data_IF_562552980908
#
_entry.id   IF_562552980908
#
_cell.length_a   1.000
_cell.length_b   1.000
_cell.length_c   1.000
_cell.angle_alpha   90.00
_cell.angle_beta   90.00
_cell.angle_gamma   90.00
#
_symmetry.space_group_name_H-M   'P 1'
#
loop_
_entity.id
_entity.type
_entity.pdbx_description
1 polymer ?
#
# COMPACT_ATOMS: atom_id res chain seq x y z
N UNK A 1 -16.87 2.01 35.52
CA UNK A 1 -17.29 0.56 34.60
C UNK A 1 -16.04 -0.63 34.27
N UNK A 2 -16.02 -1.71 35.23
CA UNK A 2 -15.25 -2.59 34.85
C UNK A 2 -14.95 -3.38 33.44
N UNK A 3 -13.66 -3.67 33.82
CA UNK A 3 -12.93 -4.37 32.51
C UNK A 3 -13.88 -5.64 31.67
N UNK A 4 -14.17 -6.08 32.80
CA UNK A 4 -15.43 -6.98 32.30
C UNK A 4 -17.23 -6.69 31.87
N UNK A 5 -16.96 -5.40 32.00
CA UNK A 5 -18.42 -4.61 31.45
C UNK A 5 -18.17 -4.24 29.99
N UNK A 6 -16.85 -3.64 29.74
CA UNK A 6 -16.47 -3.30 28.80
C UNK A 6 -15.95 -4.74 27.36
N UNK A 7 -15.93 -5.52 27.89
CA UNK A 7 -15.37 -6.69 27.25
C UNK A 7 -16.82 -7.17 26.38
N UNK A 8 -17.70 -7.47 27.45
CA UNK A 8 -19.19 -7.85 27.31
C UNK A 8 -19.86 -6.99 25.97
N UNK A 9 -19.50 -5.67 26.61
CA UNK A 9 -20.38 -4.46 25.48
C UNK A 9 -19.70 -4.84 23.93
N UNK A 10 -18.26 -4.52 24.01
CA UNK A 10 -17.33 -4.83 22.68
C UNK A 10 -17.96 -6.09 21.89
N UNK A 11 -17.88 -7.37 22.47
CA UNK A 11 -18.21 -8.74 22.07
C UNK A 11 -20.07 -8.35 21.50
N UNK A 12 -20.97 -7.75 22.30
CA UNK A 12 -22.37 -7.58 21.81
C UNK A 12 -22.23 -6.40 20.74
N UNK A 13 -21.66 -5.57 20.54
CA UNK A 13 -21.26 -4.76 19.33
C UNK A 13 -20.73 -5.71 18.19
N UNK A 14 -19.84 -5.84 18.33
CA UNK A 14 -19.32 -6.69 17.22
C UNK A 14 -20.38 -8.04 16.73
N UNK A 15 -20.76 -8.90 17.68
CA UNK A 15 -21.53 -9.70 16.65
C UNK A 15 -22.76 -9.15 16.28
N UNK A 16 -23.37 -7.75 16.41
CA UNK A 16 -24.56 -7.12 15.74
C UNK A 16 -24.08 -6.34 14.47
N UNK A 17 -22.77 -6.60 14.45
CA UNK A 17 -22.07 -5.40 13.08
C UNK A 17 -21.45 -6.81 12.32
N UNK A 18 -21.50 -7.97 12.59
CA UNK A 18 -20.98 -9.03 11.41
C UNK A 18 -21.68 -9.39 10.39
N UNK A 19 -23.15 -8.16 10.52
CA UNK A 19 -23.92 -8.25 9.50
C UNK A 19 -23.40 -6.98 8.29
N UNK A 20 -22.88 -5.92 8.70
CA UNK A 20 -22.76 -5.22 7.76
C UNK A 20 -21.54 -5.46 7.38
N UNK A 21 -21.77 -5.18 5.59
CA UNK A 21 -20.80 -5.10 4.46
C UNK A 21 -20.13 -4.34 4.31
N UNK A 22 -18.37 -4.53 5.08
CA UNK A 22 -17.64 -3.02 5.40
C UNK A 22 -16.80 -3.92 4.93
N UNK A 23 -15.00 -3.15 4.72
CA UNK A 23 -14.03 -3.25 4.65
C UNK A 23 -13.31 -4.13 6.02
N UNK A 24 -14.01 -3.06 7.18
CA UNK A 24 -12.97 -3.94 8.54
C UNK A 24 -14.34 -2.96 9.35
N UNK A 25 -14.29 -3.29 10.66
CA UNK A 25 -14.80 -2.68 11.73
C UNK A 25 -14.29 -2.79 13.31
N UNK A 26 -13.62 -1.58 13.46
CA UNK A 26 -12.82 -1.56 14.60
C UNK A 26 -13.67 -0.86 15.63
N UNK A 27 -14.26 -1.97 16.84
CA UNK A 27 -14.34 -1.40 18.06
C UNK A 27 -13.41 -0.84 19.56
N UNK A 28 -12.89 0.62 19.30
CA UNK A 28 -11.88 1.05 20.23
C UNK A 28 -12.73 1.40 21.40
N UNK A 29 -12.16 1.33 22.54
CA UNK A 29 -12.95 2.23 23.63
C UNK A 29 -11.80 3.91 23.90
N UNK A 30 -12.28 5.04 23.85
CA UNK A 30 -11.39 6.01 24.11
C UNK A 30 -11.55 6.22 26.02
N UNK A 31 -11.88 5.66 26.49
CA UNK A 31 -11.47 5.70 28.14
C UNK A 31 -10.22 5.05 28.49
N UNK A 32 -9.50 6.08 28.65
CA UNK A 32 -8.07 6.42 29.09
C UNK A 32 -7.26 5.44 27.85
N UNK A 33 -6.67 6.07 27.29
CA UNK A 33 -5.40 5.92 26.14
C UNK A 33 -5.27 4.85 26.25
N UNK A 34 -5.62 4.07 24.51
CA UNK A 34 -5.11 2.79 24.40
C UNK A 34 -3.50 2.60 24.77
N UNK A 35 -3.51 2.24 25.78
CA UNK A 35 -2.41 1.27 26.81
C UNK A 35 -2.18 0.34 26.38
N UNK A 36 -3.54 -0.56 25.56
CA UNK A 36 -3.57 -1.69 25.41
C UNK A 36 -2.80 -2.10 23.64
N UNK A 37 -3.02 -0.81 23.05
CA UNK A 37 -1.78 -0.27 21.82
C UNK A 37 -0.17 -0.34 22.18
N UNK A 38 -0.31 0.00 23.50
CA UNK A 38 1.36 0.20 24.31
C UNK A 38 1.32 -0.77 25.32
N UNK A 39 0.79 -1.17 25.77
CA UNK A 39 0.37 -2.82 26.80
C UNK A 39 0.07 -3.72 25.82
N UNK A 40 0.71 -3.87 24.96
CA UNK A 40 1.48 -4.74 24.40
C UNK A 40 0.40 -6.39 24.56
N UNK A 41 -0.86 -6.02 23.91
CA UNK A 41 -1.23 -7.85 23.42
C UNK A 41 -1.39 -8.19 22.02
N UNK A 42 -0.26 -7.34 21.60
CA UNK A 42 0.52 -8.06 19.91
C UNK A 42 1.56 -8.12 19.63
N UNK A 43 1.86 -9.10 18.61
CA UNK A 43 3.26 -9.03 18.27
C UNK A 43 3.48 -7.97 17.40
N UNK A 44 5.00 -7.42 17.33
CA UNK A 44 5.07 -6.51 16.31
C UNK A 44 6.78 -7.02 15.88
N UNK A 45 6.72 -6.85 14.45
CA UNK A 45 7.91 -7.49 13.87
C UNK A 45 8.27 -6.04 12.96
N UNK A 46 9.81 -5.63 13.02
CA UNK A 46 10.00 -4.73 11.89
C UNK A 46 11.17 -5.54 10.65
N UNK A 47 10.84 -4.85 9.60
CA UNK A 47 11.90 -5.92 8.69
C UNK A 47 12.33 -4.88 8.38
N UNK A 48 13.43 -4.61 8.15
CA UNK A 48 14.91 -3.39 7.43
C UNK A 48 15.12 -3.80 6.16
N UNK A 49 15.43 -2.92 5.39
CA UNK A 49 15.82 -2.74 4.11
C UNK A 49 15.86 -1.69 3.24
N UNK A 50 16.46 -1.52 2.18
CA UNK A 50 16.82 -0.70 1.03
C UNK A 50 15.53 -0.46 -0.09
N UNK A 51 15.36 -1.40 -0.32
CA UNK A 51 14.68 -1.97 -1.56
C UNK A 51 13.14 -1.83 -0.79
N UNK A 52 12.03 -1.48 -1.48
CA UNK A 52 10.70 -1.13 -0.63
C UNK A 52 10.10 -2.11 -1.11
N UNK A 53 10.45 -2.64 -2.95
CA UNK A 53 9.48 -3.71 -2.85
C UNK A 53 9.50 -5.00 -2.27
N UNK A 54 11.21 -5.39 -2.10
CA UNK A 54 12.00 -6.28 -1.31
C UNK A 54 11.11 -6.66 0.20
N UNK A 55 10.82 -4.84 0.70
CA UNK A 55 10.42 -5.46 1.75
C UNK A 55 8.91 -5.67 2.18
N UNK A 56 8.64 -5.22 1.33
CA UNK A 56 7.35 -5.54 0.61
C UNK A 56 6.75 -6.72 0.92
N UNK A 57 7.55 -7.95 -0.27
CA UNK A 57 7.93 -9.42 0.02
C UNK A 57 7.81 -10.19 1.62
N UNK A 58 9.09 -9.46 1.80
CA UNK A 58 9.62 -10.29 3.27
C UNK A 58 8.57 -9.88 4.25
N UNK A 59 8.18 -8.01 4.48
CA UNK A 59 7.07 -8.18 5.20
C UNK A 59 5.05 -9.29 5.42
N UNK A 60 5.19 -9.90 3.74
CA UNK A 60 4.25 -10.67 3.57
C UNK A 60 4.91 -12.14 3.58
N UNK A 61 5.57 -12.54 4.16
CA UNK A 61 6.59 -13.59 4.45
C UNK A 61 6.33 -13.78 6.12
N UNK A 62 6.86 -12.67 6.82
CA UNK A 62 6.37 -12.44 8.25
C UNK A 62 5.16 -12.94 8.70
N UNK A 63 4.04 -12.05 7.94
CA UNK A 63 2.36 -12.14 8.18
C UNK A 63 1.94 -13.49 8.36
N UNK A 64 2.61 -14.34 6.61
CA UNK A 64 2.74 -16.10 6.95
C UNK A 64 3.44 -16.69 7.95
N UNK A 65 4.67 -16.15 7.97
CA UNK A 65 4.69 -17.08 9.86
C UNK A 65 4.05 -16.51 11.13
N UNK A 66 3.69 -15.42 10.97
CA UNK A 66 2.63 -15.00 12.42
C UNK A 66 1.67 -15.73 12.08
N UNK A 67 1.16 -15.63 10.94
CA UNK A 67 -0.42 -16.55 10.70
C UNK A 67 -0.40 -18.42 11.25
N UNK A 68 0.81 -18.66 11.00
CA UNK A 68 1.13 -20.39 11.34
C UNK A 68 0.65 -20.16 12.66
N UNK A 69 1.06 -19.38 13.61
CA UNK A 69 0.53 -19.47 14.83
C UNK A 69 -0.75 -19.25 15.46
N UNK A 70 -1.43 -20.16 16.37
CA UNK A 70 -2.84 -20.94 16.38
C UNK A 70 -3.52 -19.72 16.63
N UNK A 71 -2.64 -19.09 18.09
CA UNK A 71 -2.79 -17.86 18.69
C UNK A 71 -2.71 -16.21 18.12
N UNK A 72 -2.53 -16.45 17.13
CA UNK A 72 -2.37 -15.27 16.47
C UNK A 72 -3.94 -14.87 15.63
N UNK A 73 -4.72 -14.21 15.49
CA UNK A 73 -6.24 -13.60 15.23
C UNK A 73 -5.72 -13.30 13.49
N UNK A 74 -4.92 -11.91 13.34
CA UNK A 74 -4.71 -11.31 12.16
C UNK A 74 -3.06 -10.78 12.61
N UNK A 75 -2.43 -10.73 10.96
CA UNK A 75 -1.72 -9.97 11.17
C UNK A 75 -1.76 -9.04 9.70
N UNK A 76 -0.70 -7.95 9.61
CA UNK A 76 -0.72 -6.96 8.97
C UNK A 76 0.66 -6.20 8.68
N UNK A 77 0.52 -5.94 7.65
CA UNK A 77 1.82 -4.88 7.28
C UNK A 77 1.42 -3.58 7.15
N UNK A 78 -0.46 -2.79 7.12
CA UNK A 78 -0.36 -1.65 7.03
C UNK A 78 -0.67 -1.60 5.70
N UNK A 79 -0.32 -2.56 4.83
CA UNK A 79 0.16 -2.16 3.15
C UNK A 79 -1.33 -2.23 2.65
N UNK A 80 -1.95 -3.12 3.24
CA UNK A 80 -3.25 -3.94 2.47
C UNK A 80 -4.39 -3.20 2.52
N UNK A 81 -4.57 -1.64 3.31
CA UNK A 81 -5.27 -0.32 3.10
C UNK A 81 -4.34 0.46 2.08
N UNK A 82 -3.25 0.30 1.57
CA UNK A 82 -3.09 1.30 0.44
C UNK A 82 -3.05 0.84 -0.55
N UNK A 83 -3.54 2.51 -1.26
CA UNK A 83 -3.83 2.21 -2.37
C UNK A 83 -3.28 1.53 -3.49
N UNK A 84 -3.80 0.76 -4.54
CA UNK A 84 -2.81 0.28 -5.88
C UNK A 84 -2.33 1.67 -6.77
N UNK A 85 -1.17 1.03 -7.03
CA UNK A 85 -0.45 2.01 -7.54
C UNK A 85 0.09 1.39 -8.90
N UNK A 86 -0.47 2.26 -10.04
CA UNK A 86 0.33 1.13 -10.79
C UNK A 86 1.41 1.90 -11.63
N UNK A 87 2.68 1.29 -12.06
CA UNK A 87 4.10 1.91 -12.55
C UNK A 87 4.10 1.23 -13.53
N UNK A 88 4.11 2.55 -14.70
CA UNK A 88 4.33 2.35 -16.25
C UNK A 88 5.75 2.35 -16.09
N UNK A 89 6.65 0.88 -17.09
CA UNK A 89 7.97 1.35 -17.42
C UNK A 89 7.88 1.23 -18.56
N UNK A 90 8.03 2.53 -19.15
CA UNK A 90 8.20 3.12 -20.59
C UNK A 90 9.85 2.27 -20.95
N UNK A 91 10.00 1.53 -21.90
CA UNK A 91 11.20 1.07 -22.63
C UNK A 91 11.42 2.58 -23.57
N UNK A 92 12.93 3.73 -23.24
CA UNK A 92 12.83 4.41 -24.07
C UNK A 92 13.72 4.22 -25.71
N UNK A 93 14.01 3.36 -25.83
CA UNK A 93 14.24 2.58 -27.08
C UNK A 93 13.47 2.22 -28.02
N UNK A 94 12.45 1.33 -27.65
CA UNK A 94 11.55 0.76 -28.52
C UNK A 94 10.33 1.89 -28.54
N UNK A 95 10.01 3.63 -27.85
CA UNK A 95 9.51 4.77 -27.98
C UNK A 95 10.54 5.55 -28.79
N UNK A 96 11.65 5.22 -28.50
CA UNK A 96 12.66 6.48 -30.12
C UNK A 96 12.31 5.77 -31.33
N UNK A 97 12.33 4.48 -31.83
CA UNK A 97 12.27 3.77 -32.90
C UNK A 97 11.05 3.86 -33.65
N UNK A 98 9.96 4.24 -33.01
CA UNK A 98 8.97 4.68 -33.27
C UNK A 98 8.56 6.45 -33.24
N UNK A 99 9.39 7.12 -33.20
CA UNK A 99 9.72 8.92 -33.59
C UNK A 99 9.11 9.51 -32.30
N UNK A 100 8.69 8.43 -30.72
CA UNK A 100 8.08 8.91 -29.68
C UNK A 100 9.65 9.35 -28.39
N UNK A 101 8.94 10.66 -27.97
CA UNK A 101 9.84 10.29 -26.97
C UNK A 101 8.89 10.49 -25.74
N UNK A 102 9.81 10.23 -24.00
CA UNK A 102 8.95 9.54 -23.05
C UNK A 102 7.97 11.10 -22.26
N UNK A 103 8.06 12.64 -22.84
CA UNK A 103 7.38 13.36 -23.00
C UNK A 103 6.16 13.32 -23.47
N UNK A 104 5.89 13.03 -24.78
CA UNK A 104 4.88 13.24 -25.73
C UNK A 104 4.24 12.09 -25.07
N UNK A 105 4.84 10.80 -24.67
CA UNK A 105 3.63 9.93 -24.23
C UNK A 105 2.94 9.80 -22.85
N UNK A 106 3.81 10.70 -21.96
CA UNK A 106 3.33 11.46 -20.87
C UNK A 106 2.11 12.35 -20.92
N UNK A 107 2.55 13.45 -21.77
CA UNK A 107 1.77 14.14 -22.50
C UNK A 107 0.11 13.55 -22.69
N UNK A 108 0.02 12.35 -23.45
CA UNK A 108 -1.10 12.28 -24.45
C UNK A 108 -1.39 11.01 -23.02
N UNK A 109 -0.78 10.31 -22.04
CA UNK A 109 -1.22 10.00 -20.86
C UNK A 109 -2.40 10.47 -20.35
N UNK A 110 -1.84 12.04 -19.73
CA UNK A 110 -2.20 13.13 -19.04
C UNK A 110 -3.72 13.15 -19.37
N UNK A 111 -3.66 14.16 -20.76
CA UNK A 111 -5.36 13.96 -21.82
C UNK A 111 -5.91 13.23 -21.06
N UNK A 112 -5.97 11.57 -20.69
CA UNK A 112 -6.91 10.97 -20.93
C UNK A 112 -6.98 10.80 -19.25
N UNK A 113 -6.16 11.00 -18.34
CA UNK A 113 -6.49 11.04 -16.75
C UNK A 113 -7.01 12.08 -16.17
N UNK A 114 -6.60 13.31 -17.13
CA UNK A 114 -7.03 14.62 -16.76
C UNK A 114 -8.79 14.57 -16.78
N UNK A 115 -9.96 14.11 -15.99
CA UNK A 115 -11.00 14.01 -16.16
C UNK A 115 -11.75 15.56 -16.18
N UNK A 116 -11.31 16.06 -14.75
CA UNK A 116 -11.75 17.26 -14.36
C UNK A 116 -10.84 18.58 -14.43
N UNK A 117 -11.35 20.07 -15.36
CA UNK A 117 -10.60 20.97 -15.20
C UNK A 117 -11.29 22.07 -14.60
N UNK A 118 -10.73 22.49 -13.47
CA UNK A 118 -11.63 24.32 -13.18
C UNK A 118 -11.00 25.15 -14.53
N UNK A 119 -12.31 25.42 -15.33
CA UNK A 119 -12.40 26.41 -16.25
C UNK A 119 -12.44 27.88 -15.73
N UNK A 120 -13.27 28.38 -14.80
CA UNK A 120 -13.44 29.74 -14.36
C UNK A 120 -14.28 29.55 -13.22
N UNK A 121 -13.97 30.45 -12.25
CA UNK A 121 -14.59 30.87 -11.45
C UNK A 121 -15.62 31.66 -11.64
N UNK A 122 -17.21 31.75 -11.88
CA UNK A 122 -18.26 32.60 -11.58
C UNK A 122 -18.70 33.22 -10.85
N UNK A 123 -18.70 34.82 -10.32
CA UNK A 123 -19.05 35.37 -9.28
C UNK A 123 -20.87 35.99 -9.79
N UNK A 124 -21.98 35.00 -9.10
CA UNK A 124 -23.04 35.02 -9.29
C UNK A 124 -24.03 35.09 -8.21
N UNK A 125 -24.46 36.56 -7.88
CA UNK A 125 -25.22 37.13 -7.16
C UNK A 125 -24.24 36.82 -5.61
N UNK A 126 -22.86 37.06 -5.37
CA UNK A 126 -22.53 37.39 -4.67
C UNK A 126 -21.94 36.40 -3.94
N UNK A 127 -21.99 34.89 -4.95
CA UNK A 127 -21.13 33.65 -4.54
C UNK A 127 -20.21 33.55 -5.68
N UNK A 128 -19.28 32.99 -5.34
CA UNK A 128 -18.35 32.22 -6.21
C UNK A 128 -18.78 30.70 -6.78
N UNK A 129 -19.13 30.76 -8.04
CA UNK A 129 -19.17 29.34 -8.44
C UNK A 129 -18.30 28.75 -9.31
N UNK A 130 -17.93 27.48 -8.65
CA UNK A 130 -17.19 27.21 -9.94
C UNK A 130 -17.43 26.47 -10.82
N UNK A 131 -16.80 26.63 -11.93
CA UNK A 131 -17.57 25.81 -13.35
C UNK A 131 -15.84 24.44 -13.95
N UNK A 132 -16.77 23.62 -13.92
CA UNK A 132 -15.25 22.63 -13.91
C UNK A 132 -15.95 21.62 -15.47
N UNK A 133 -15.06 21.78 -16.48
CA UNK A 133 -15.24 21.05 -17.74
C UNK A 133 -14.89 19.72 -17.28
N UNK A 134 -15.34 18.98 -17.70
CA UNK A 134 -15.59 17.42 -17.02
C UNK A 134 -15.46 16.66 -18.97
N UNK A 135 -14.11 15.99 -18.95
CA UNK A 135 -13.86 15.29 -20.36
C UNK A 135 -14.48 13.75 -20.53
N UNK A 136 -15.49 14.03 -21.15
CA UNK A 136 -16.26 12.49 -21.35
C UNK A 136 -15.46 11.73 -22.47
N UNK A 137 -14.32 11.40 -22.29
CA UNK A 137 -13.55 10.05 -23.16
C UNK A 137 -13.48 9.01 -22.21
N UNK A 138 -13.12 8.10 -22.73
CA UNK A 138 -12.76 6.63 -22.63
C UNK A 138 -11.74 6.85 -21.19
N UNK A 139 -12.33 6.74 -20.22
CA UNK A 139 -12.03 7.22 -18.93
C UNK A 139 -10.78 5.83 -18.78
N UNK A 140 -9.21 6.30 -18.53
CA UNK A 140 -8.22 5.46 -18.67
C UNK A 140 -8.58 4.49 -17.37
N UNK A 141 -8.61 3.08 -17.41
CA UNK A 141 -8.65 2.23 -16.24
C UNK A 141 -7.48 1.00 -16.33
N UNK A 142 -6.90 0.99 -15.28
CA UNK A 142 -6.14 -0.20 -14.36
C UNK A 142 -6.22 -1.17 -16.22
N UNK A 143 -7.01 -2.04 -16.55
CA UNK A 143 -7.32 -2.69 -17.32
C UNK A 143 -7.39 -2.60 -18.59
N UNK A 144 -7.41 -1.25 -18.88
CA UNK A 144 -7.16 -0.43 -20.36
C UNK A 144 -6.06 0.57 -20.81
N UNK A 145 -5.33 0.54 -20.44
CA UNK A 145 -4.28 1.83 -20.05
C UNK A 145 -3.24 1.44 -21.08
N UNK A 146 -2.73 0.05 -20.91
CA UNK A 146 -1.79 -0.50 -22.17
C UNK A 146 -2.20 -0.59 -23.57
N UNK A 147 -4.32 -0.49 -23.55
CA UNK A 147 -4.29 -0.35 -24.76
C UNK A 147 -4.91 1.23 -25.42
N UNK A 148 -3.93 1.82 -24.49
CA UNK A 148 -4.09 3.67 -25.31
C UNK A 148 -3.57 3.46 -26.59
N UNK A 149 -4.10 4.21 -27.49
CA UNK A 149 -3.56 4.76 -28.55
C UNK A 149 -2.87 5.96 -29.06
N UNK A 150 -1.92 5.66 -29.37
CA UNK A 150 -0.81 7.24 -29.04
C UNK A 150 -0.06 7.62 -30.74
N UNK A 151 -1.13 8.65 -31.08
CA UNK A 151 -0.98 9.25 -32.85
C UNK A 151 0.93 9.52 -32.48
N UNK A 152 1.79 9.07 -33.90
CA UNK A 152 2.67 9.80 -33.94
C UNK A 152 2.56 10.14 -35.24
N UNK A 153 3.59 11.38 -35.69
CA UNK A 153 3.69 11.68 -37.31
C UNK A 153 5.37 11.63 -37.49
N UNK A 154 5.36 10.65 -38.87
CA UNK A 154 7.13 10.38 -38.80
C UNK A 154 7.24 11.01 -40.38
N UNK A 155 8.09 11.04 -40.69
CA UNK A 155 8.60 11.33 -42.61
C UNK A 155 9.09 10.21 -42.74
N UNK A 156 8.12 9.86 -43.84
CA UNK A 156 8.28 9.08 -44.99
C UNK A 156 9.34 9.05 -45.70
N UNK A 157 9.62 8.24 -46.73
CA UNK A 157 11.02 8.13 -47.54
C UNK A 157 11.13 9.16 -48.40
N UNK A 158 9.85 10.47 -48.94
CA UNK A 158 9.57 10.94 -49.43
C UNK A 158 9.74 12.57 -49.12
N UNK A 159 9.75 12.32 -47.43
CA UNK A 159 9.63 13.60 -46.51
C UNK A 159 8.63 14.33 -46.26
N UNK A 160 7.78 13.36 -47.05
CA UNK A 160 5.93 13.74 -46.24
C UNK A 160 5.99 13.23 -44.89
N UNK A 161 4.76 13.79 -43.69
CA UNK A 161 4.20 13.56 -42.89
C UNK A 161 3.10 12.61 -42.99
N UNK A 162 3.47 11.35 -42.30
CA UNK A 162 2.79 10.02 -41.97
C UNK A 162 2.55 9.98 -40.45
N UNK A 163 0.98 9.81 -40.83
CA UNK A 163 0.49 9.45 -39.26
C UNK A 163 0.40 7.92 -39.39
N UNK A 164 1.14 7.70 -37.85
CA UNK A 164 0.93 5.90 -36.90
C UNK A 164 0.48 6.07 -35.57
N UNK A 165 -0.16 4.96 -35.70
CA UNK A 165 -0.76 4.82 -34.37
C UNK A 165 -0.12 3.80 -33.81
N UNK A 166 0.16 4.01 -32.50
CA UNK A 166 0.95 2.69 -31.46
C UNK A 166 0.01 2.86 -30.37
N UNK A 167 -0.32 1.42 -29.91
CA UNK A 167 -0.35 1.04 -28.61
C UNK A 167 0.43 1.13 -27.22
N UNK A 168 0.30 1.42 -26.10
CA UNK A 168 1.01 1.79 -25.25
C UNK A 168 1.30 0.74 -24.66
N UNK A 169 1.02 -0.66 -25.39
CA UNK A 169 1.78 -1.72 -24.79
C UNK A 169 3.30 -2.24 -25.53
N UNK A 170 3.11 -1.06 -26.46
CA UNK A 170 4.52 -1.84 -27.93
C UNK A 170 5.44 -1.25 -27.24
N UNK A 171 5.77 0.11 -25.80
CA UNK A 171 6.30 -0.02 -25.68
C UNK A 171 6.80 0.48 -23.57
N UNK A 172 5.45 0.28 -23.87
CA UNK A 172 5.55 -0.12 -22.07
C UNK A 172 5.03 -1.32 -21.26
N UNK A 173 5.54 -1.83 -20.45
CA UNK A 173 4.87 -2.46 -19.49
C UNK A 173 4.85 -1.74 -18.18
N UNK A 174 3.78 -2.85 -17.42
CA UNK A 174 2.81 -2.23 -15.72
C UNK A 174 3.38 -3.09 -15.02
N UNK A 175 3.80 -2.79 -14.02
CA UNK A 175 4.64 -3.26 -12.44
C UNK A 175 3.28 -2.77 -11.10
N UNK A 176 2.62 -3.69 -10.76
CA UNK A 176 2.23 -3.32 -9.71
C UNK A 176 2.85 -3.03 -8.52
N UNK A 177 2.39 -1.92 -8.09
CA UNK A 177 2.95 -1.46 -6.83
C UNK A 177 1.81 -0.86 -5.26
N UNK A 178 2.44 -0.45 -4.76
CA UNK A 178 1.63 -0.09 -3.51
C UNK A 178 2.22 1.87 -3.09
N UNK A 179 0.95 2.36 -3.17
CA UNK A 179 0.98 3.53 -2.61
C UNK A 179 1.75 3.47 -1.29
N UNK A 180 2.67 3.67 -0.61
CA UNK A 180 3.23 3.52 0.80
C UNK A 180 2.94 5.53 1.32
N UNK A 181 1.98 5.84 1.73
CA UNK A 181 2.16 6.86 2.30
C UNK A 181 2.90 7.48 2.84
N UNK A 182 3.44 6.78 3.80
CA UNK A 182 5.00 7.40 4.55
C UNK A 182 6.18 6.08 4.73
N UNK A 183 7.13 6.40 4.43
CA UNK A 183 8.24 5.40 4.59
C UNK A 183 9.16 5.79 6.06
N UNK A 184 8.90 4.74 6.72
CA UNK A 184 9.37 5.06 7.98
C UNK A 184 11.10 4.52 8.21
N UNK A 185 11.58 5.30 8.70
CA UNK A 185 13.11 5.05 9.04
C UNK A 185 13.91 5.10 10.51
N UNK A 186 14.79 4.09 10.47
CA UNK A 186 15.15 4.25 12.19
C UNK A 186 16.60 3.80 11.57
N UNK A 187 17.34 4.51 12.69
CA UNK A 187 19.01 4.73 11.89
C UNK A 187 19.02 4.87 10.57
N UNK A 188 18.51 5.72 9.94
CA UNK A 188 18.50 5.91 8.64
C UNK A 188 18.21 4.77 7.52
N UNK A 189 17.67 3.51 8.16
CA UNK A 189 17.46 2.31 7.16
C UNK A 189 16.00 2.21 7.12
N UNK A 190 14.97 2.24 6.20
CA UNK A 190 13.85 2.38 5.99
C UNK A 190 13.27 0.93 6.33
N UNK A 191 12.21 1.08 7.15
CA UNK A 191 11.71 -0.31 7.79
C UNK A 191 9.96 -0.37 7.41
N UNK A 192 9.52 -1.80 7.47
CA UNK A 192 7.94 -2.05 7.61
C UNK A 192 7.84 -2.71 8.84
N UNK A 193 7.02 -1.94 9.57
CA UNK A 193 6.45 -2.72 10.74
C UNK A 193 4.84 -3.79 10.49
N UNK A 194 5.13 -4.99 10.70
CA UNK A 194 3.94 -5.62 11.20
C UNK A 194 3.68 -6.15 12.20
N UNK A 195 2.34 -5.95 12.26
CA UNK A 195 1.52 -6.12 13.53
C UNK A 195 0.74 -7.37 13.79
N UNK A 196 0.52 -8.32 14.48
CA UNK A 196 -0.30 -8.96 15.03
C UNK A 196 -1.09 -9.23 16.10
N UNK A 197 -2.53 -9.58 16.09
CA UNK A 197 -3.12 -9.36 17.03
C UNK A 197 -3.28 -10.65 17.45
N UNK A 198 -3.05 -10.90 18.74
CA UNK A 198 -3.18 -12.16 19.70
C UNK A 198 -4.18 -12.52 20.24
N UNK A 199 -4.73 -14.18 20.52
CA UNK A 199 -6.05 -14.20 21.51
C UNK A 199 -6.35 -13.42 23.02
N UNK A 200 -6.91 -12.76 23.60
CA UNK A 200 -6.99 -12.06 24.57
C UNK A 200 -6.28 -12.93 26.02
N UNK A 201 -6.26 -14.37 25.77
CA UNK A 201 -6.07 -15.11 26.60
C UNK A 201 -4.48 -15.90 26.08
N UNK A 202 -4.00 -15.58 25.56
CA UNK A 202 -2.36 -15.94 25.16
C UNK A 202 -1.67 -15.21 25.98
N UNK A 203 -0.61 -15.88 26.09
CA UNK A 203 0.59 -15.10 26.67
C UNK A 203 1.49 -15.24 25.85
N UNK A 204 1.89 -13.72 25.35
CA UNK A 204 2.49 -12.98 24.98
C UNK A 204 3.75 -13.14 24.45
N UNK A 205 4.67 -13.26 25.89
CA UNK A 205 5.96 -13.70 25.87
C UNK A 205 6.30 -15.24 25.04
N UNK A 206 4.82 -15.68 25.73
CA UNK A 206 5.60 -17.41 24.88
C UNK A 206 5.65 -17.40 23.00
N UNK A 207 4.68 -16.52 22.59
CA UNK A 207 4.09 -16.30 21.25
C UNK A 207 5.38 -15.67 21.13
N UNK A 208 6.25 -14.61 21.45
CA UNK A 208 7.41 -13.36 21.19
C UNK A 208 8.50 -14.89 21.20
N UNK A 209 8.89 -15.50 21.65
CA UNK A 209 9.73 -16.43 22.03
C UNK A 209 9.57 -17.68 20.84
N UNK A 210 8.33 -17.97 20.22
CA UNK A 210 7.84 -18.89 19.62
C UNK A 210 8.11 -18.41 18.17
N UNK A 211 8.12 -17.01 17.81
CA UNK A 211 7.82 -16.45 16.73
C UNK A 211 9.65 -15.72 16.81
N UNK A 212 10.38 -15.68 17.75
CA UNK A 212 11.95 -14.95 17.15
C UNK A 212 12.69 -16.62 16.83
N UNK A 213 12.24 -17.65 17.39
CA UNK A 213 12.55 -18.87 16.50
C UNK A 213 12.29 -19.25 15.15
N UNK A 214 11.16 -18.77 14.82
CA UNK A 214 10.94 -18.81 12.98
C UNK A 214 11.52 -17.75 12.49
N UNK A 215 11.48 -16.46 13.06
CA UNK A 215 12.56 -15.48 12.18
C UNK A 215 14.02 -16.03 12.13
N UNK A 216 14.53 -16.55 13.46
CA UNK A 216 16.14 -17.07 13.65
C UNK A 216 16.21 -17.99 12.02
N UNK A 217 15.19 -18.81 12.35
CA UNK A 217 15.28 -19.62 10.98
C UNK A 217 14.92 -19.30 9.59
N UNK A 218 14.50 -18.08 9.44
CA UNK A 218 13.95 -17.32 8.13
C UNK A 218 15.96 -16.34 7.48
N UNK A 219 15.72 -16.84 6.21
CA UNK A 219 17.33 -16.33 5.98
C UNK A 219 16.60 -15.29 5.01
N UNK A 220 16.35 -14.14 5.18
CA UNK A 220 16.48 -12.93 4.67
C UNK A 220 17.61 -12.80 3.57
N UNK A 221 17.20 -11.93 2.80
CA UNK A 221 17.64 -11.82 1.54
C UNK A 221 19.12 -10.69 1.98
N UNK A 222 20.21 -11.01 1.14
CA UNK A 222 21.36 -9.87 2.00
C UNK A 222 20.77 -8.46 1.82
N UNK A 223 21.33 -7.88 3.15
CA UNK A 223 21.00 -6.74 3.08
C UNK A 223 19.82 -6.32 3.84
N UNK A 224 18.73 -7.26 4.44
CA UNK A 224 17.85 -7.20 4.95
C UNK A 224 17.68 -7.92 6.53
N UNK A 225 17.05 -7.18 7.03
CA UNK A 225 17.24 -7.94 8.68
C UNK A 225 15.53 -7.74 9.07
N UNK A 226 15.23 -8.68 10.05
CA UNK A 226 14.13 -8.90 10.37
C UNK A 226 13.99 -9.18 12.04
N UNK A 227 13.19 -7.75 12.83
CA UNK A 227 13.47 -8.29 14.19
C UNK A 227 12.22 -7.82 14.67
N UNK A 228 12.18 -8.73 16.15
CA UNK A 228 10.85 -8.23 16.77
C UNK A 228 11.09 -6.96 17.59
N UNK A 229 9.78 -6.19 17.69
CA UNK A 229 9.58 -5.26 18.33
C UNK A 229 8.93 -5.24 19.23
N UNK A 230 8.88 -4.28 19.79
CA UNK A 230 7.96 -3.89 21.31
C UNK A 230 8.55 -4.11 22.41
N UNK A 231 7.67 -4.30 23.42
CA UNK A 231 8.01 -4.66 25.08
C UNK A 231 8.98 -5.82 25.08
N UNK A 232 8.60 -6.93 24.28
CA UNK A 232 8.68 -8.26 24.14
C UNK A 232 10.50 -8.51 24.10
N UNK A 233 11.11 -7.41 23.57
CA UNK A 233 12.73 -7.37 22.94
C UNK A 233 12.97 -6.78 24.83
N UNK A 234 12.59 -5.63 25.28
CA UNK A 234 12.92 -5.51 26.72
C UNK A 234 12.79 -6.96 27.56
N UNK A 235 12.04 -7.92 27.60
CA UNK A 235 11.99 -8.68 28.02
C UNK A 235 13.02 -9.80 27.94
N UNK A 236 13.29 -10.23 26.67
CA UNK A 236 14.38 -11.17 26.00
C UNK A 236 15.66 -10.54 27.02
N UNK A 237 16.33 -9.34 26.93
CA UNK A 237 17.56 -9.02 27.36
C UNK A 237 17.92 -8.68 28.46
N UNK A 238 16.14 -8.90 29.68
CA UNK A 238 16.45 -8.98 30.62
C UNK A 238 17.30 -10.08 31.48
N UNK A 239 16.80 -11.37 30.10
CA UNK A 239 17.00 -12.69 30.99
C UNK A 239 18.23 -13.28 30.31
N UNK A 240 19.10 -12.32 29.87
CA UNK A 240 20.42 -12.88 29.26
C UNK A 240 21.61 -12.40 30.34
#
# INVERSE_FOLDING_TARGET
KTTKEFRKIRKEIESKTKRVKCKEITVSSSAMGDMSSLSGGGLSVNVYGEDQQKLIKISEDVIKMMKEISEVKTASNGIESADKMLHLKIDRNKAAEHGLTIAQIYQEILKHTTTEKNAITLNMDEKDVEVNLINETDKLTYENILDMKIETTEKNSDGEDEKHTYKLSDFASEDDGYSMDNITRENQKPYITVTAEIDENANATLLSRKLQDKIDKYKAPGGYEVKLSGDATQTTDMLK
#
